data_IF_016338413090
#
_entry.id   IF_016338413090
#
_cell.length_a   1.000
_cell.length_b   1.000
_cell.length_c   1.000
_cell.angle_alpha   90.00
_cell.angle_beta   90.00
_cell.angle_gamma   90.00
#
_symmetry.space_group_name_H-M   'P 1'
#
loop_
_entity.id
_entity.type
_entity.pdbx_description
1 polymer ?
#
# COMPACT_ATOMS: atom_id res chain seq x y z
N UNK A 1 -2.65 -2.67 -6.22
CA UNK A 1 -3.00 -4.15 -5.15
C UNK A 1 -1.99 -4.75 -5.83
N UNK A 2 -1.38 -5.83 -5.49
CA UNK A 2 -0.55 -6.89 -5.52
C UNK A 2 -1.46 -7.82 -6.47
N UNK A 3 -1.20 -8.52 -7.58
CA UNK A 3 -1.81 -9.39 -8.69
C UNK A 3 -2.68 -9.90 -8.12
N UNK A 4 -3.82 -10.24 -8.45
CA UNK A 4 -4.90 -10.75 -7.97
C UNK A 4 -5.06 -12.51 -7.35
N UNK A 5 -3.57 -12.68 -8.77
CA UNK A 5 -3.58 -14.01 -8.05
C UNK A 5 -2.43 -14.49 -6.94
N UNK A 6 -2.18 -13.22 -6.25
CA UNK A 6 -1.54 -13.39 -5.24
C UNK A 6 -2.62 -13.05 -3.91
N UNK A 7 -3.36 -12.34 -4.40
CA UNK A 7 -4.18 -11.86 -2.87
C UNK A 7 -5.90 -11.45 -3.46
N UNK A 8 -6.55 -11.99 -2.71
CA UNK A 8 -7.99 -11.19 -2.76
C UNK A 8 -8.14 -10.27 -2.01
N UNK A 9 -9.49 -9.05 -2.17
CA UNK A 9 -9.73 -8.03 -1.29
C UNK A 9 -10.64 -8.69 -0.65
N UNK A 10 -11.08 -9.05 0.53
CA UNK A 10 -11.80 -9.01 1.00
C UNK A 10 -12.91 -8.05 2.04
N UNK A 11 -12.18 -7.43 2.45
CA UNK A 11 -12.86 -6.07 3.20
C UNK A 11 -12.01 -4.59 1.95
N UNK A 12 -13.02 -3.94 2.04
CA UNK A 12 -12.37 -2.19 1.76
C UNK A 12 -13.66 -1.60 1.91
N UNK A 13 -13.49 -0.25 2.81
CA UNK A 13 -14.47 0.07 3.67
C UNK A 13 -14.49 1.55 3.17
N UNK A 14 -13.27 2.12 2.53
CA UNK A 14 -12.88 3.12 1.77
C UNK A 14 -11.72 4.27 2.36
N UNK A 15 -11.36 4.67 2.80
CA UNK A 15 -10.08 5.86 2.50
C UNK A 15 -9.88 7.13 3.22
N UNK A 16 -11.15 6.87 4.27
CA UNK A 16 -10.96 8.21 5.28
C UNK A 16 -10.50 7.23 6.62
N UNK A 17 -10.23 8.24 7.55
CA UNK A 17 -10.00 7.74 9.23
C UNK A 17 -11.14 6.84 9.47
N UNK A 18 -10.15 5.66 10.03
CA UNK A 18 -11.06 4.42 10.65
C UNK A 18 -11.32 3.01 9.40
N UNK A 19 -11.29 3.72 8.18
CA UNK A 19 -12.25 2.70 7.59
C UNK A 19 -10.81 1.54 7.29
N UNK A 20 -11.41 0.12 6.94
CA UNK A 20 -10.55 -1.17 7.35
C UNK A 20 -10.39 -1.48 5.91
N UNK A 21 -9.24 -2.17 5.79
CA UNK A 21 -8.78 -2.91 4.25
C UNK A 21 -8.48 -4.29 4.20
N UNK A 22 -8.77 -5.07 3.66
CA UNK A 22 -8.45 -6.86 3.94
C UNK A 22 -8.06 -7.50 2.85
N UNK A 23 -6.72 -7.76 2.89
CA UNK A 23 -6.49 -8.70 1.67
C UNK A 23 -6.43 -9.72 2.50
N UNK A 24 -6.80 -11.04 1.54
CA UNK A 24 -6.24 -12.42 1.94
C UNK A 24 -5.23 -13.19 1.53
N UNK A 25 -4.37 -13.62 1.18
CA UNK A 25 -2.69 -14.42 0.73
C UNK A 25 -4.02 -15.09 0.01
N UNK A 26 -3.67 -15.61 -1.36
CA UNK A 26 -3.86 -17.02 -1.75
C UNK A 26 -3.32 -18.10 -1.55
N UNK A 27 -1.72 -17.76 -0.64
CA UNK A 27 -0.93 -18.81 -0.46
C UNK A 27 -1.10 -19.02 0.43
N UNK A 28 -1.24 -20.52 1.18
CA UNK A 28 -0.95 -21.08 2.48
C UNK A 28 -0.18 -20.24 3.43
N UNK A 29 -0.90 -20.35 4.63
CA UNK A 29 0.26 -19.77 5.95
C UNK A 29 0.43 -18.61 5.81
N UNK A 30 0.03 -17.80 4.47
CA UNK A 30 0.36 -15.96 4.43
C UNK A 30 -0.52 -15.20 5.71
N UNK A 31 -1.84 -15.90 5.28
CA UNK A 31 -3.01 -15.35 6.33
C UNK A 31 -3.47 -14.20 5.65
N UNK A 32 -3.83 -13.31 6.56
CA UNK A 32 -4.14 -11.78 6.08
C UNK A 32 -3.50 -10.78 6.32
N UNK A 33 -3.71 -9.91 5.65
CA UNK A 33 -3.08 -8.35 5.38
C UNK A 33 -4.08 -7.37 5.28
N UNK A 34 -4.46 -6.87 6.83
CA UNK A 34 -5.55 -6.34 7.64
C UNK A 34 -4.74 -4.46 7.54
N UNK A 35 -5.58 -3.40 7.14
CA UNK A 35 -4.73 -2.59 7.22
C UNK A 35 -6.14 -2.03 8.41
N UNK A 36 -5.60 -0.28 8.48
CA UNK A 36 -6.73 1.16 8.76
C UNK A 36 -6.35 2.53 8.99
N UNK A 37 -6.85 2.87 7.95
CA UNK A 37 -6.40 4.10 7.93
C UNK A 37 -6.74 4.76 9.12
N UNK A 38 -5.52 5.55 9.38
CA UNK A 38 -5.31 6.53 10.05
C UNK A 38 -5.34 8.02 9.97
N UNK A 39 -5.11 8.46 8.87
CA UNK A 39 -5.13 9.86 8.19
C UNK A 39 -5.27 10.02 7.17
N UNK A 40 -6.85 10.80 6.59
CA UNK A 40 -6.56 11.28 5.11
C UNK A 40 -6.47 12.70 5.08
N UNK A 41 -6.42 13.35 3.67
CA UNK A 41 -6.28 14.77 3.56
C UNK A 41 -6.68 15.20 1.87
N UNK A 42 -7.13 16.15 2.00
CA UNK A 42 -7.48 16.80 0.26
C UNK A 42 -7.23 18.45 0.54
N UNK A 43 -6.62 18.83 -0.38
CA UNK A 43 -6.05 19.94 -0.83
C UNK A 43 -6.30 20.49 -2.09
N UNK A 44 -5.95 22.00 -2.64
CA UNK A 44 -6.31 21.89 -3.99
C UNK A 44 -5.06 21.43 -5.15
N UNK A 45 -3.61 20.41 -4.10
CA UNK A 45 -2.80 20.40 -5.23
C UNK A 45 -2.48 19.02 -4.77
N UNK A 46 -3.12 18.35 -3.64
CA UNK A 46 -2.87 16.96 -3.37
C UNK A 46 -4.03 16.22 -2.30
N UNK A 47 -4.40 14.98 -3.01
CA UNK A 47 -5.03 14.02 -1.69
C UNK A 47 -4.05 13.08 -1.25
N UNK A 48 -4.51 12.60 -0.21
CA UNK A 48 -3.67 11.50 0.09
C UNK A 48 -4.19 10.89 1.53
N UNK A 49 -3.87 9.86 1.72
CA UNK A 49 -4.19 8.93 3.08
C UNK A 49 -2.97 8.20 3.72
N UNK A 50 -2.85 7.53 4.87
CA UNK A 50 -2.04 6.98 5.64
C UNK A 50 -2.77 5.36 6.24
N UNK A 51 -2.22 3.93 5.98
CA UNK A 51 -2.80 2.94 6.13
C UNK A 51 -2.02 2.39 6.94
N UNK A 52 -1.94 2.07 7.80
CA UNK A 52 -1.59 1.46 9.12
C UNK A 52 -1.83 0.05 9.05
N UNK A 53 -0.96 -0.93 9.23
CA UNK A 53 -1.32 -2.37 9.56
C UNK A 53 -1.09 -2.71 11.06
N UNK A 54 -2.76 -3.31 10.79
CA UNK A 54 -3.53 -4.26 12.30
C UNK A 54 -2.71 -5.73 12.27
N UNK A 55 -2.55 -6.13 11.43
CA UNK A 55 -2.33 -7.80 10.76
C UNK A 55 -1.53 -7.46 9.52
N UNK A 56 -0.33 -7.89 9.37
CA UNK A 56 0.59 -7.80 8.75
C UNK A 56 1.66 -9.17 8.99
N UNK A 57 1.33 -9.75 7.13
CA UNK A 57 2.23 -11.12 7.39
C UNK A 57 4.06 -10.64 7.36
N UNK A 58 4.76 -12.16 7.21
CA UNK A 58 6.26 -11.67 7.31
C UNK A 58 6.56 -11.13 8.45
N UNK A 59 6.44 -11.45 9.87
CA UNK A 59 6.63 -10.85 10.64
C UNK A 59 6.83 -9.39 10.69
N UNK A 60 6.29 -8.73 9.80
CA UNK A 60 6.03 -7.47 9.82
C UNK A 60 5.78 -6.79 10.75
N UNK A 61 6.36 -5.83 12.39
CA UNK A 61 5.46 -5.80 13.58
C UNK A 61 5.05 -3.94 13.49
N UNK A 62 5.32 -3.18 11.93
CA UNK A 62 5.19 -2.40 11.99
C UNK A 62 4.99 -1.70 10.18
N UNK A 63 3.76 -1.56 9.57
CA UNK A 63 3.84 -1.11 8.61
C UNK A 63 2.83 -0.28 8.61
N UNK A 64 3.43 0.91 7.49
CA UNK A 64 2.96 2.32 7.42
C UNK A 64 3.08 2.77 5.78
N UNK A 65 2.07 3.12 5.28
CA UNK A 65 1.69 3.29 4.05
C UNK A 65 1.13 4.17 3.30
N UNK A 66 1.52 5.60 3.61
CA UNK A 66 1.26 6.52 2.89
C UNK A 66 0.67 6.73 1.09
N UNK A 67 -0.06 6.79 0.43
CA UNK A 67 -0.77 7.26 -1.03
C UNK A 67 -0.83 8.33 -0.70
N UNK A 68 -0.28 9.25 -1.86
CA UNK A 68 -0.19 10.90 -2.18
C UNK A 68 -0.32 10.99 -3.62
N UNK A 69 -1.59 11.65 -4.06
CA UNK A 69 -1.35 12.08 -5.20
C UNK A 69 -0.74 13.44 -5.22
N UNK A 70 -0.17 13.81 -5.83
CA UNK A 70 -0.34 15.37 -5.83
C UNK A 70 0.82 16.54 -7.30
N UNK A 71 -0.14 17.09 -7.58
CA UNK A 71 -0.20 17.98 -8.47
C UNK A 71 0.77 18.39 -9.17
N UNK A 72 1.79 18.07 -10.01
CA UNK A 72 2.43 18.82 -10.98
C UNK A 72 2.17 19.90 -11.56
N UNK A 73 1.01 20.06 -12.09
CA UNK A 73 0.58 20.58 -12.62
C UNK A 73 -0.79 20.49 -13.08
N UNK A 74 -1.45 21.22 -13.94
CA UNK A 74 -3.55 21.28 -14.52
C UNK A 74 -3.41 19.91 -15.28
N UNK A 75 -2.53 19.75 -15.66
CA UNK A 75 -2.25 17.95 -16.59
C UNK A 75 -1.78 17.25 -16.14
N UNK A 76 -1.23 17.33 -14.89
CA UNK A 76 -0.14 15.98 -14.70
C UNK A 76 -0.41 16.16 -13.28
N UNK A 77 0.00 14.86 -12.28
CA UNK A 77 0.62 14.98 -11.02
C UNK A 77 1.51 13.44 -10.80
N UNK A 78 2.01 13.72 -9.38
CA UNK A 78 2.53 12.27 -9.20
C UNK A 78 2.02 11.19 -8.15
N UNK A 79 1.93 10.46 -8.33
CA UNK A 79 1.32 9.32 -7.39
C UNK A 79 2.77 8.70 -6.70
N UNK A 80 2.71 8.76 -5.29
CA UNK A 80 3.89 8.68 -4.72
C UNK A 80 2.87 7.36 -3.76
N UNK A 81 3.90 6.07 -3.10
CA UNK A 81 3.90 5.10 -2.51
C UNK A 81 4.91 5.24 -1.44
N UNK A 82 4.45 6.08 -0.34
CA UNK A 82 5.90 5.72 0.84
C UNK A 82 5.48 4.84 1.77
N UNK A 83 6.41 4.06 1.99
CA UNK A 83 6.39 3.33 2.49
C UNK A 83 7.36 2.80 3.89
N UNK A 84 6.73 2.52 4.92
CA UNK A 84 7.67 2.54 6.19
C UNK A 84 7.18 1.10 6.87
N UNK A 85 8.42 0.06 6.72
CA UNK A 85 8.21 -0.78 7.64
C UNK A 85 9.28 -1.76 8.53
N UNK A 86 9.12 -1.97 9.66
CA UNK A 86 9.87 -2.93 10.30
C UNK A 86 9.33 -4.55 11.12
N UNK A 87 10.67 -5.14 10.62
CA UNK A 87 10.32 -6.70 11.58
C UNK A 87 11.08 -6.24 12.76
N UNK A 88 10.86 -7.62 13.22
CA UNK A 88 11.40 -7.45 14.86
C UNK A 88 13.13 -8.07 14.27
N UNK A 89 13.73 -8.44 13.64
CA UNK A 89 15.24 -8.33 13.20
C UNK A 89 15.58 -7.41 11.94
N UNK A 90 16.58 -6.35 12.24
CA UNK A 90 17.28 -5.38 10.73
C UNK A 90 17.68 -6.21 10.06
N UNK A 91 18.00 -7.43 10.07
CA UNK A 91 18.70 -8.12 8.93
C UNK A 91 17.21 -8.33 8.01
N UNK A 92 16.07 -8.80 9.00
CA UNK A 92 14.69 -9.37 7.94
C UNK A 92 14.02 -8.30 7.04
N UNK A 93 14.81 -6.73 7.50
CA UNK A 93 14.23 -5.58 6.99
C UNK A 93 14.73 -5.46 5.78
N UNK A 94 15.78 -5.91 5.76
CA UNK A 94 16.76 -5.85 4.18
C UNK A 94 16.30 -6.33 3.57
N UNK A 95 15.92 -8.41 4.32
CA UNK A 95 15.85 -8.90 3.37
C UNK A 95 14.36 -9.00 2.45
N UNK A 96 13.41 -8.14 3.43
CA UNK A 96 12.40 -8.27 3.06
C UNK A 96 12.07 -6.87 2.19
N UNK A 97 13.07 -6.20 1.87
CA UNK A 97 12.99 -5.06 0.61
C UNK A 97 12.55 -5.39 -0.75
N UNK A 98 13.16 -6.72 -0.99
CA UNK A 98 13.67 -7.25 -2.31
C UNK A 98 12.06 -7.79 -2.59
N UNK A 99 11.34 -8.41 -1.82
CA UNK A 99 9.90 -9.01 -2.35
C UNK A 99 9.52 -7.65 -2.06
N UNK A 100 9.17 -6.76 -1.22
CA UNK A 100 8.36 -5.43 -1.05
C UNK A 100 8.23 -4.69 -2.62
N UNK A 101 10.04 -4.51 -2.92
CA UNK A 101 10.37 -3.49 -3.95
C UNK A 101 9.17 -4.73 -5.70
N UNK A 102 9.35 -5.90 -5.50
CA UNK A 102 8.69 -6.76 -6.91
C UNK A 102 6.87 -6.32 -6.93
N UNK A 103 6.71 -6.36 -5.61
CA UNK A 103 5.38 -5.72 -5.82
C UNK A 103 4.71 -4.39 -5.98
N UNK A 104 5.83 -3.79 -5.73
CA UNK A 104 5.30 -2.09 -6.00
C UNK A 104 5.78 -1.64 -7.04
N UNK A 105 7.00 -1.85 -7.50
CA UNK A 105 7.70 -1.39 -8.43
C UNK A 105 7.10 -1.79 -9.58
N UNK A 106 6.09 -2.99 -10.04
CA UNK A 106 5.41 -3.06 -11.46
C UNK A 106 4.25 -1.73 -11.20
N UNK A 107 3.95 -0.81 -10.36
CA UNK A 107 2.93 -0.25 -10.44
C UNK A 107 3.17 1.65 -11.10
N UNK A 108 4.35 1.47 -11.04
CA UNK A 108 5.25 2.47 -11.96
C UNK A 108 4.32 2.47 -13.65
N UNK A 109 4.75 1.00 -14.26
CA UNK A 109 4.29 1.27 -15.31
C UNK A 109 2.48 1.29 -15.46
N UNK A 110 1.95 0.33 -14.26
CA UNK A 110 0.56 0.31 -14.62
C UNK A 110 -0.49 1.69 -14.22
N UNK A 111 0.16 1.92 -13.19
CA UNK A 111 -0.79 3.66 -13.37
C UNK A 111 -0.13 4.22 -14.60
N UNK A 112 0.38 4.43 -15.43
CA UNK A 112 0.98 4.97 -16.53
C UNK A 112 0.25 4.66 -17.22
N UNK A 113 -0.23 3.23 -17.63
CA UNK A 113 -1.01 2.39 -18.44
C UNK A 113 -2.64 2.76 -18.41
N UNK A 114 -2.65 2.78 -16.92
CA UNK A 114 -4.29 3.07 -16.89
C UNK A 114 -4.77 4.39 -17.19
N UNK A 115 -3.94 5.32 -16.66
CA UNK A 115 -4.45 6.64 -16.86
C UNK A 115 -3.78 7.46 -18.56
N UNK A 116 -3.24 6.11 -19.42
CA UNK A 116 -3.41 6.71 -20.89
C UNK A 116 -4.34 5.89 -21.39
N UNK A 117 -5.50 5.66 -21.24
CA UNK A 117 -6.73 5.23 -21.52
C UNK A 117 -7.72 6.76 -21.94
#
# INVERSE_FOLDING_TARGET
MPPFSLASLERYDGQNPGDLIDLKFNIPFLGHWTVIIKEAWLSHREYGFVDRGLRVPFGISYWQHIHRVVARNNHSCFIIDDIEYETSWKFLDYLLYLPLMTIFYPRKFQYRKFYKQ
#
